data_IF_521227267339
#
_entry.id   IF_521227267339
#
_cell.length_a   1.000
_cell.length_b   1.000
_cell.length_c   1.000
_cell.angle_alpha   90.00
_cell.angle_beta   90.00
_cell.angle_gamma   90.00
#
_symmetry.space_group_name_H-M   'P 1'
#
loop_
_entity.id
_entity.type
_entity.pdbx_description
1 polymer ?
#
# COMPACT_ATOMS: atom_id res chain seq x y z
N UNK A 1 -11.10 -20.31 -34.52
CA UNK A 1 -10.32 -19.66 -33.09
C UNK A 1 -11.70 -19.28 -32.23
N UNK A 2 -11.30 -19.90 -30.61
CA UNK A 2 -11.66 -20.07 -29.38
C UNK A 2 -11.43 -18.69 -28.86
N UNK A 3 -13.17 -17.94 -29.30
CA UNK A 3 -12.64 -16.25 -28.24
C UNK A 3 -12.17 -16.06 -27.10
N UNK A 4 -10.74 -15.40 -27.16
CA UNK A 4 -10.41 -15.52 -25.64
C UNK A 4 -11.34 -14.72 -24.40
N UNK A 5 -11.79 -15.36 -24.02
CA UNK A 5 -12.64 -14.86 -22.76
C UNK A 5 -11.81 -13.70 -21.73
N UNK A 6 -12.88 -12.85 -21.52
CA UNK A 6 -12.46 -11.22 -20.78
C UNK A 6 -11.38 -11.58 -19.48
N UNK A 7 -10.39 -11.07 -19.59
CA UNK A 7 -9.60 -11.51 -18.10
C UNK A 7 -8.45 -10.61 -18.19
N UNK A 8 -7.54 -10.45 -16.96
CA UNK A 8 -6.04 -9.90 -16.96
C UNK A 8 -5.51 -11.09 -17.14
N UNK A 9 -4.10 -10.61 -17.69
CA UNK A 9 -2.75 -11.48 -17.78
C UNK A 9 -2.05 -12.17 -16.75
N UNK A 10 -2.08 -13.28 -17.25
CA UNK A 10 -1.40 -14.44 -15.90
C UNK A 10 -2.84 -14.45 -14.46
N UNK A 11 -3.48 -13.91 -14.40
CA UNK A 11 -4.49 -14.03 -13.10
C UNK A 11 -5.29 -15.35 -13.66
N UNK A 12 -5.03 -16.39 -13.65
CA UNK A 12 -5.69 -17.74 -13.72
C UNK A 12 -6.82 -18.06 -13.08
N UNK A 13 -6.50 -18.31 -11.89
CA UNK A 13 -7.28 -18.59 -10.75
C UNK A 13 -7.50 -17.52 -9.54
N UNK A 14 -8.81 -16.64 -9.12
CA UNK A 14 -9.15 -15.75 -8.13
C UNK A 14 -10.77 -15.78 -8.10
N UNK A 15 -10.82 -15.72 -6.73
CA UNK A 15 -11.96 -15.21 -6.45
C UNK A 15 -13.10 -14.35 -7.04
N UNK A 16 -12.77 -13.38 -8.09
CA UNK A 16 -13.06 -12.60 -9.59
C UNK A 16 -13.14 -13.23 -10.74
N UNK A 17 -14.29 -13.06 -11.14
CA UNK A 17 -14.62 -13.83 -12.35
C UNK A 17 -14.74 -12.68 -12.98
N UNK A 18 -13.92 -12.47 -14.22
CA UNK A 18 -13.45 -11.41 -15.04
C UNK A 18 -14.53 -11.58 -16.54
N UNK A 19 -15.45 -12.60 -16.58
CA UNK A 19 -16.35 -12.85 -17.51
C UNK A 19 -17.46 -11.75 -16.95
N UNK A 20 -17.78 -11.38 -16.14
CA UNK A 20 -18.99 -10.45 -15.25
C UNK A 20 -18.19 -8.91 -15.37
N UNK A 21 -19.48 -7.94 -15.98
CA UNK A 21 -19.30 -6.90 -16.08
C UNK A 21 -18.96 -6.01 -14.84
N UNK A 22 -19.22 -6.35 -13.62
CA UNK A 22 -19.43 -6.02 -12.01
C UNK A 22 -17.49 -6.05 -11.43
N UNK A 23 -16.91 -7.29 -12.38
CA UNK A 23 -15.39 -7.13 -11.67
C UNK A 23 -14.46 -6.45 -12.64
N UNK A 24 -15.31 -5.90 -13.29
CA UNK A 24 -14.71 -4.50 -14.52
C UNK A 24 -15.40 -3.20 -13.68
N UNK A 25 -15.78 -2.56 -12.78
CA UNK A 25 -15.89 -1.42 -12.08
C UNK A 25 -14.84 -0.70 -11.09
N UNK A 26 -14.83 0.04 -11.42
CA UNK A 26 -14.07 1.08 -10.40
C UNK A 26 -13.17 -0.01 -8.93
N UNK A 27 -14.10 -0.15 -8.26
CA UNK A 27 -13.55 -0.81 -7.14
C UNK A 27 -12.65 -2.14 -7.35
N UNK A 28 -13.38 -3.03 -8.05
CA UNK A 28 -12.58 -4.77 -8.28
C UNK A 28 -11.55 -4.15 -9.29
N UNK A 29 -11.90 -3.41 -10.44
CA UNK A 29 -10.64 -3.22 -11.40
C UNK A 29 -9.68 -2.73 -11.01
N UNK A 30 -9.41 -1.51 -10.01
CA UNK A 30 -8.42 -1.03 -9.41
C UNK A 30 -7.58 -1.82 -9.16
N UNK A 31 -8.27 -2.64 -7.97
CA UNK A 31 -7.67 -3.76 -6.96
C UNK A 31 -6.82 -5.05 -7.69
N UNK A 32 -7.41 -5.51 -8.96
CA UNK A 32 -7.09 -6.40 -9.81
C UNK A 32 -6.40 -6.39 -10.89
N UNK A 33 -6.36 -5.41 -11.66
CA UNK A 33 -5.22 -5.02 -12.99
C UNK A 33 -3.81 -5.01 -12.36
N UNK A 34 -3.22 -4.88 -11.29
CA UNK A 34 -2.01 -4.53 -10.99
C UNK A 34 -1.79 -5.91 -10.96
N UNK A 35 -2.05 -6.87 -10.10
CA UNK A 35 -2.13 -8.12 -10.23
C UNK A 35 -1.45 -8.25 -12.06
N UNK A 36 -2.26 -7.91 -12.77
CA UNK A 36 -2.18 -8.96 -14.07
C UNK A 36 -0.94 -7.98 -14.81
N UNK A 37 -0.63 -6.49 -14.56
CA UNK A 37 0.66 -5.23 -14.83
C UNK A 37 1.70 -6.74 -14.20
N UNK A 38 2.05 -6.36 -12.83
CA UNK A 38 2.74 -7.70 -12.47
C UNK A 38 3.29 -8.80 -13.04
N UNK A 39 1.78 -9.38 -13.52
CA UNK A 39 2.65 -10.95 -14.18
C UNK A 39 3.04 -10.58 -15.54
N UNK A 40 2.40 -9.72 -16.23
CA UNK A 40 3.10 -9.14 -17.29
C UNK A 40 4.36 -8.78 -17.37
N UNK A 41 4.62 -7.81 -16.67
CA UNK A 41 6.32 -7.41 -16.18
C UNK A 41 7.08 -8.61 -15.89
N UNK A 42 6.69 -9.62 -15.48
CA UNK A 42 7.69 -10.96 -14.91
C UNK A 42 7.65 -11.54 -16.58
N UNK A 43 6.56 -12.25 -17.11
CA UNK A 43 6.59 -12.76 -18.43
C UNK A 43 7.78 -11.56 -19.44
N UNK A 44 8.34 -10.66 -19.14
CA UNK A 44 9.14 -9.79 -19.97
C UNK A 44 10.50 -9.86 -19.46
N UNK A 45 10.53 -10.81 -18.16
CA UNK A 45 11.94 -10.35 -17.72
C UNK A 45 12.08 -9.63 -17.24
N UNK A 46 11.43 -8.61 -16.24
CA UNK A 46 10.85 -7.23 -15.99
C UNK A 46 10.67 -7.50 -14.08
N UNK A 47 11.79 -7.19 -12.99
CA UNK A 47 11.48 -7.33 -12.01
C UNK A 47 10.79 -5.97 -11.44
N UNK A 48 10.09 -5.84 -10.19
CA UNK A 48 9.59 -4.71 -9.99
C UNK A 48 10.78 -3.63 -9.42
N UNK A 49 9.90 -2.39 -8.99
CA UNK A 49 11.03 -1.14 -8.23
C UNK A 49 10.83 -1.88 -6.75
N UNK A 50 11.74 -2.47 -5.52
CA UNK A 50 11.92 -2.32 -4.15
C UNK A 50 12.29 -1.44 -3.64
N UNK A 51 10.97 -1.06 -2.96
CA UNK A 51 11.43 0.71 -1.79
C UNK A 51 11.56 -0.77 -0.91
N UNK A 52 12.73 -0.36 0.27
CA UNK A 52 13.03 -1.46 1.37
C UNK A 52 14.25 -0.11 2.47
N UNK A 53 14.17 -0.46 3.64
CA UNK A 53 14.58 0.05 4.59
C UNK A 53 16.05 -0.29 5.15
N UNK A 54 17.36 0.39 5.03
CA UNK A 54 18.77 0.14 5.31
C UNK A 54 18.74 0.41 7.09
N UNK A 55 19.77 0.90 7.27
CA UNK A 55 20.31 0.23 8.89
C UNK A 55 20.47 1.64 9.16
N UNK A 56 20.32 2.74 8.33
CA UNK A 56 20.41 4.17 8.26
C UNK A 56 18.84 5.00 8.64
N UNK A 57 18.18 3.80 8.90
CA UNK A 57 16.70 4.40 8.17
C UNK A 57 16.31 5.11 6.80
N UNK A 58 17.10 4.89 5.82
CA UNK A 58 16.62 5.84 4.32
C UNK A 58 15.98 4.33 3.55
N UNK A 59 15.23 4.69 2.90
CA UNK A 59 14.61 4.00 2.01
C UNK A 59 15.71 3.90 0.67
N UNK A 60 15.94 2.57 0.30
CA UNK A 60 16.55 2.56 -0.71
C UNK A 60 15.76 1.67 -1.93
N UNK A 61 16.33 1.82 -2.92
CA UNK A 61 15.96 0.97 -4.52
C UNK A 61 16.18 -0.61 -4.17
N UNK A 62 15.63 -1.87 -4.67
CA UNK A 62 16.44 -2.60 -5.10
C UNK A 62 15.34 -3.28 -6.30
N UNK A 63 15.52 -4.60 -6.63
CA UNK A 63 14.89 -5.36 -7.61
C UNK A 63 13.87 -6.35 -7.00
N UNK A 64 12.68 -6.42 -6.61
CA UNK A 64 11.82 -7.87 -6.87
C UNK A 64 10.87 -8.62 -7.43
N UNK A 65 11.28 -9.89 -7.69
CA UNK A 65 10.81 -10.56 -8.80
C UNK A 65 9.66 -10.53 -8.42
N UNK A 66 8.60 -11.14 -9.37
CA UNK A 66 6.90 -11.12 -9.04
C UNK A 66 6.54 -12.72 -8.21
N UNK A 67 7.56 -13.41 -8.45
CA UNK A 67 8.17 -14.86 -7.12
C UNK A 67 7.87 -14.60 -6.00
N UNK A 68 9.03 -13.37 -5.41
CA UNK A 68 9.35 -13.35 -4.42
C UNK A 68 8.23 -12.39 -3.36
N UNK A 69 7.25 -11.48 -4.32
CA UNK A 69 6.25 -10.57 -4.17
C UNK A 69 4.99 -11.53 -4.14
N UNK A 70 4.62 -12.75 -4.36
CA UNK A 70 3.72 -13.43 -4.73
C UNK A 70 4.19 -14.87 -3.38
N UNK A 71 4.89 -15.31 -3.12
CA UNK A 71 5.45 -16.10 -2.77
C UNK A 71 5.47 -17.70 -3.44
N UNK A 72 5.38 -17.70 -4.08
CA UNK A 72 5.11 -18.56 -5.45
C UNK A 72 5.14 -17.78 -7.03
N UNK A 73 6.13 -18.66 -8.15
CA UNK A 73 6.11 -18.20 -9.48
C UNK A 73 4.47 -17.91 -10.01
N UNK A 74 4.53 -16.50 -10.63
CA UNK A 74 3.60 -16.14 -11.27
C UNK A 74 2.76 -17.01 -12.01
N UNK A 75 3.59 -17.55 -12.99
CA UNK A 75 2.83 -18.22 -14.10
C UNK A 75 2.28 -20.12 -13.61
N UNK A 76 2.54 -19.98 -12.14
CA UNK A 76 2.44 -21.44 -11.63
C UNK A 76 0.70 -21.79 -11.40
N UNK A 77 0.54 -22.96 -11.90
CA UNK A 77 -1.00 -23.42 -11.51
C UNK A 77 -1.17 -23.40 -10.40
N UNK A 78 -0.45 -23.64 -9.03
CA UNK A 78 -0.93 -23.46 -7.79
C UNK A 78 -1.10 -22.47 -7.27
N UNK A 79 -0.58 -20.89 -8.06
CA UNK A 79 -1.07 -19.37 -7.31
C UNK A 79 -2.73 -19.38 -7.68
N UNK A 80 -3.38 -18.87 -6.62
CA UNK A 80 -4.81 -18.56 -6.68
C UNK A 80 -4.77 -16.92 -6.10
N UNK A 81 -5.03 -16.03 -6.86
CA UNK A 81 -5.55 -14.59 -6.47
C UNK A 81 -7.04 -14.19 -5.71
N UNK A 82 -6.76 -14.41 -4.33
CA UNK A 82 -8.25 -13.83 -3.51
C UNK A 82 -8.07 -12.51 -3.11
N UNK A 83 -8.74 -11.99 -3.76
CA UNK A 83 -8.98 -10.29 -3.97
C UNK A 83 -10.26 -9.76 -2.67
N UNK A 84 -9.69 -9.01 -2.06
CA UNK A 84 -10.77 -8.37 -0.73
C UNK A 84 -10.92 -10.00 0.68
N UNK A 85 -9.68 -10.11 0.67
CA UNK A 85 -9.72 -11.68 1.28
C UNK A 85 -9.51 -10.84 2.70
N UNK A 86 -9.10 -11.93 4.20
CA UNK A 86 -8.03 -11.78 5.21
C UNK A 86 -7.38 -12.73 5.22
N UNK A 87 -5.60 -11.99 5.42
CA UNK A 87 -4.94 -13.07 5.57
C UNK A 87 -4.82 -13.94 6.82
N UNK A 88 -5.70 -14.89 7.14
CA UNK A 88 -5.83 -15.91 8.23
C UNK A 88 -4.63 -15.82 9.01
N UNK A 89 -3.14 -16.06 8.84
CA UNK A 89 -2.35 -16.11 9.95
C UNK A 89 -2.18 -15.08 10.21
N UNK A 90 -2.77 -13.88 10.49
CA UNK A 90 -2.93 -12.46 11.14
C UNK A 90 -3.85 -12.40 12.23
N UNK A 91 -4.79 -13.42 12.05
CA UNK A 91 -5.94 -13.16 12.67
C UNK A 91 -5.82 -13.90 14.16
N UNK A 92 -4.63 -14.79 14.34
CA UNK A 92 -4.13 -14.72 16.14
C UNK A 92 -3.47 -13.55 16.88
N UNK A 93 -3.40 -12.48 16.01
CA UNK A 93 -2.35 -11.41 16.17
C UNK A 93 -3.39 -10.26 17.16
N UNK A 94 -4.87 -10.45 16.54
CA UNK A 94 -5.62 -9.34 16.45
C UNK A 94 -7.17 -9.82 17.53
N UNK A 95 -7.30 -9.25 18.20
CA UNK A 95 -8.60 -9.08 18.85
C UNK A 95 -9.72 -8.81 17.86
N UNK A 96 -10.96 -10.10 17.41
CA UNK A 96 -11.96 -9.48 16.85
C UNK A 96 -11.89 -9.96 15.44
N UNK A 97 -12.38 -9.52 14.31
CA UNK A 97 -12.10 -10.07 13.08
C UNK A 97 -11.16 -8.88 12.34
N UNK A 98 -10.27 -9.74 11.70
CA UNK A 98 -8.93 -8.98 10.88
C UNK A 98 -9.63 -8.39 9.57
N UNK A 99 -9.20 -7.35 9.60
CA UNK A 99 -10.19 -6.78 8.09
C UNK A 99 -8.97 -7.03 6.79
N UNK A 100 -9.88 -7.23 5.83
CA UNK A 100 -9.49 -7.87 4.40
C UNK A 100 -8.13 -7.12 3.93
N UNK A 101 -7.25 -7.51 3.35
CA UNK A 101 -6.61 -6.85 1.86
C UNK A 101 -7.39 -6.59 0.69
N UNK A 102 -6.81 -5.89 -0.36
CA UNK A 102 -7.13 -5.66 -1.59
C UNK A 102 -6.73 -6.81 -2.55
N UNK A 103 -5.43 -7.75 -1.85
CA UNK A 103 -5.18 -9.25 -2.47
C UNK A 103 -4.62 -9.89 -1.53
N UNK A 104 -4.81 -11.11 -1.29
CA UNK A 104 -4.26 -12.31 -0.67
C UNK A 104 -3.40 -13.46 -1.72
N UNK A 105 -2.49 -13.71 -2.34
CA UNK A 105 -1.94 -14.96 -2.73
C UNK A 105 -1.94 -16.15 -1.89
N UNK A 106 -2.57 -16.58 -2.39
CA UNK A 106 -2.67 -18.27 -1.52
C UNK A 106 -2.28 -19.78 -2.74
N UNK A 107 -1.73 -20.70 -1.73
CA UNK A 107 -2.06 -21.68 -2.72
C UNK A 107 -3.41 -22.54 -3.18
N UNK A 108 -3.79 -23.28 -4.21
CA UNK A 108 -4.75 -23.23 -4.50
C UNK A 108 -4.77 -24.65 -3.88
N UNK A 109 -4.10 -25.22 -3.75
CA UNK A 109 -3.83 -27.21 -3.49
C UNK A 109 -4.48 -27.19 -2.10
N UNK A 110 -4.58 -25.66 -1.21
CA UNK A 110 -4.81 -26.37 0.10
C UNK A 110 -5.35 -24.81 0.78
N UNK A 111 -5.65 -24.19 0.22
CA UNK A 111 -5.90 -23.00 0.48
C UNK A 111 -4.30 -22.15 1.77
N UNK A 112 -3.63 -22.29 1.96
CA UNK A 112 -2.50 -21.60 2.78
C UNK A 112 -2.17 -19.87 2.03
N UNK A 113 -2.11 -19.42 2.77
CA UNK A 113 -2.02 -18.14 2.38
C UNK A 113 -0.60 -17.93 2.30
N UNK A 114 -0.23 -16.85 1.41
CA UNK A 114 1.64 -17.19 1.29
C UNK A 114 1.49 -15.19 1.35
N UNK A 115 0.96 -14.30 0.70
CA UNK A 115 1.27 -12.70 1.12
C UNK A 115 0.12 -12.47 1.01
N UNK A 116 0.41 -11.06 1.97
CA UNK A 116 -0.90 -10.16 2.05
C UNK A 116 -0.53 -9.04 1.49
N UNK A 117 -1.06 -8.05 0.23
CA UNK A 117 -0.49 -7.24 -0.40
C UNK A 117 -1.59 -6.08 -0.47
N UNK A 118 -1.21 -4.75 -0.31
CA UNK A 118 -2.30 -3.74 -0.50
C UNK A 118 -2.11 -3.19 -1.90
N UNK A 119 -2.92 -2.92 -2.47
CA UNK A 119 -3.01 -2.18 -3.68
C UNK A 119 -3.42 -0.80 -3.99
N UNK A 120 -2.62 -0.23 -4.64
CA UNK A 120 -2.72 1.78 -4.41
C UNK A 120 -1.96 1.78 -5.97
N UNK A 121 -3.67 1.78 -7.01
CA UNK A 121 -3.27 1.93 -8.45
C UNK A 121 -3.08 4.32 -8.43
N UNK A 122 -1.60 4.35 -8.77
CA UNK A 122 -1.75 5.85 -8.36
C UNK A 122 -1.43 6.83 -9.89
N UNK A 123 -1.55 7.82 -9.95
CA UNK A 123 -1.56 9.02 -11.24
C UNK A 123 0.13 9.34 -11.18
N UNK A 124 0.61 9.38 -11.93
CA UNK A 124 1.76 9.76 -12.44
C UNK A 124 1.67 10.99 -13.57
N UNK A 125 1.99 12.37 -13.43
CA UNK A 125 2.05 12.87 -12.10
C UNK A 125 0.86 13.32 -10.96
N UNK A 126 0.74 13.26 -10.16
CA UNK A 126 -0.16 13.92 -9.33
C UNK A 126 -0.40 15.33 -9.38
N UNK A 127 -1.58 15.81 -8.69
CA UNK A 127 -1.89 17.42 -8.78
C UNK A 127 -0.69 18.34 -8.12
N UNK A 128 0.29 18.12 -7.52
CA UNK A 128 0.90 18.61 -6.69
C UNK A 128 2.32 18.26 -7.27
N UNK A 129 2.58 17.82 -8.23
CA UNK A 129 4.27 17.87 -8.93
C UNK A 129 3.63 17.68 -10.62
N UNK A 130 1.96 17.66 -11.44
CA UNK A 130 1.98 18.17 -12.35
C UNK A 130 2.30 19.27 -13.92
N UNK A 131 2.91 20.33 -12.44
CA UNK A 131 3.44 21.60 -13.70
C UNK A 131 4.97 21.40 -13.60
N UNK A 132 5.57 20.68 -12.88
CA UNK A 132 7.10 20.14 -12.74
C UNK A 132 7.46 19.65 -14.26
N UNK A 133 8.94 19.35 -13.80
CA UNK A 133 9.73 18.75 -15.22
C UNK A 133 9.47 17.35 -14.74
N UNK A 134 9.46 15.87 -15.73
CA UNK A 134 9.18 14.96 -15.92
C UNK A 134 9.86 14.06 -14.58
N UNK A 135 10.96 14.49 -14.49
CA UNK A 135 12.40 14.13 -13.67
C UNK A 135 11.80 14.21 -11.96
N UNK A 136 11.19 15.21 -11.47
CA UNK A 136 10.58 15.53 -10.40
C UNK A 136 8.85 15.03 -10.42
N UNK A 137 8.02 14.67 -11.45
CA UNK A 137 7.07 13.75 -11.04
C UNK A 137 6.77 13.23 -9.89
N UNK A 138 5.79 12.82 -9.06
CA UNK A 138 4.94 12.05 -8.12
C UNK A 138 4.10 11.68 -7.77
N UNK A 139 3.65 10.77 -7.37
CA UNK A 139 2.30 9.92 -7.32
C UNK A 139 1.83 10.63 -5.77
N UNK A 140 0.35 10.62 -5.63
CA UNK A 140 -0.90 10.93 -4.39
C UNK A 140 -0.74 9.50 -4.06
N UNK A 141 -0.33 9.04 -3.00
CA UNK A 141 -1.03 7.56 -2.27
C UNK A 141 -1.98 7.80 -1.06
N UNK A 142 -3.07 7.58 -0.97
CA UNK A 142 -3.60 7.68 0.27
C UNK A 142 -3.99 5.87 0.83
N UNK A 143 -4.01 6.09 2.15
CA UNK A 143 -4.00 5.17 3.04
C UNK A 143 -4.79 4.58 4.10
N UNK A 144 -5.81 3.42 3.60
CA UNK A 144 -6.97 3.09 4.61
C UNK A 144 -6.12 2.47 6.00
N UNK A 145 -6.87 2.87 7.19
CA UNK A 145 -6.79 2.43 8.41
C UNK A 145 -6.21 0.62 8.16
N UNK A 146 -6.90 -0.33 7.27
CA UNK A 146 -7.05 -1.49 7.50
C UNK A 146 -5.18 -1.60 7.23
N UNK A 147 -4.67 -0.97 6.15
CA UNK A 147 -3.01 -1.39 5.76
C UNK A 147 -2.64 -1.34 6.96
N UNK A 148 -2.53 0.13 7.75
CA UNK A 148 -2.09 -0.07 9.21
C UNK A 148 -2.17 -1.10 10.43
N UNK A 149 -3.50 -1.75 9.99
CA UNK A 149 -3.47 -2.76 10.87
C UNK A 149 -2.57 -4.17 10.53
N UNK A 150 -2.31 -4.11 9.28
CA UNK A 150 -1.47 -4.99 7.99
C UNK A 150 -0.14 -5.02 8.61
N UNK A 151 0.14 -3.58 8.48
CA UNK A 151 1.39 -2.85 9.09
C UNK A 151 2.12 -3.62 10.24
N UNK A 152 1.09 -3.39 11.39
CA UNK A 152 1.47 -3.98 12.72
C UNK A 152 1.57 -5.51 12.76
N UNK A 153 0.55 -6.27 12.26
CA UNK A 153 0.85 -7.17 12.39
C UNK A 153 1.95 -7.60 11.37
N UNK A 154 2.28 -7.52 10.79
CA UNK A 154 3.67 -7.83 10.27
C UNK A 154 5.40 -7.34 10.66
N UNK A 155 4.90 -6.60 11.37
CA UNK A 155 5.76 -6.16 12.46
C UNK A 155 5.30 -7.04 14.02
N UNK A 156 4.11 -7.77 14.35
CA UNK A 156 4.41 -8.35 15.54
C UNK A 156 4.49 -9.32 15.35
N UNK A 157 4.00 -9.96 13.98
CA UNK A 157 4.71 -11.45 13.83
C UNK A 157 6.19 -11.99 14.10
N UNK A 158 7.31 -11.06 13.85
CA UNK A 158 8.59 -11.88 14.00
C UNK A 158 8.64 -12.04 16.11
N UNK A 159 7.40 -10.96 16.72
CA UNK A 159 7.76 -11.39 17.98
C UNK A 159 6.40 -12.02 18.56
N UNK A 160 6.19 -12.83 17.84
CA UNK A 160 4.73 -13.70 18.30
C UNK A 160 5.31 -14.48 19.75
N UNK A 161 7.06 -15.48 19.39
CA UNK A 161 7.11 -16.05 20.01
C UNK A 161 8.08 -15.52 21.42
N UNK A 162 8.58 -14.19 21.29
CA UNK A 162 9.18 -13.80 22.12
C UNK A 162 9.20 -11.89 22.18
N UNK A 163 7.54 -11.68 23.19
CA UNK A 163 6.86 -10.90 23.33
C UNK A 163 7.48 -9.74 24.38
N UNK A 164 8.53 -10.59 25.66
CA UNK A 164 9.49 -9.94 26.29
C UNK A 164 10.68 -8.96 25.21
N UNK A 165 10.50 -9.04 24.14
CA UNK A 165 11.89 -8.58 23.68
C UNK A 165 11.28 -7.40 22.70
N UNK A 166 9.91 -7.31 22.34
CA UNK A 166 9.43 -6.58 21.81
C UNK A 166 8.97 -5.30 23.05
N UNK A 167 8.76 -5.92 24.17
CA UNK A 167 8.34 -4.64 25.49
C UNK A 167 9.61 -4.19 25.78
N UNK A 168 10.83 -4.50 25.63
CA UNK A 168 12.32 -4.39 25.96
C UNK A 168 12.40 -3.11 25.49
N UNK A 169 12.46 -3.21 23.71
CA UNK A 169 12.17 -2.32 22.89
C UNK A 169 11.45 -1.72 22.66
N UNK A 170 10.04 -1.56 22.92
CA UNK A 170 9.35 0.06 23.22
C UNK A 170 9.55 0.65 24.69
N UNK A 171 9.94 -0.44 25.71
CA UNK A 171 10.47 0.05 27.49
C UNK A 171 8.68 0.87 27.48
N UNK A 172 9.13 1.49 29.06
CA UNK A 172 8.20 1.76 30.07
C UNK A 172 8.12 3.15 30.43
N UNK A 173 8.17 3.86 29.55
CA UNK A 173 7.91 5.40 29.51
C UNK A 173 6.91 5.87 29.26
N UNK A 174 5.62 4.59 28.32
CA UNK A 174 4.61 4.89 28.49
C UNK A 174 3.16 4.48 29.37
N UNK A 175 3.94 3.93 30.61
CA UNK A 175 3.17 3.42 31.80
C UNK A 175 2.64 4.57 32.14
N UNK A 176 3.25 5.60 32.12
CA UNK A 176 2.72 7.04 32.48
C UNK A 176 1.45 7.72 31.95
N UNK A 177 0.88 7.13 30.45
CA UNK A 177 0.07 7.82 30.07
C UNK A 177 -1.50 7.41 30.64
N UNK A 178 -2.29 8.13 31.37
CA UNK A 178 -3.25 7.55 32.21
C UNK A 178 -4.58 7.49 31.05
N UNK A 179 -4.90 8.48 29.85
CA UNK A 179 -5.42 8.37 28.88
C UNK A 179 -5.07 8.43 27.78
N UNK A 180 -5.12 7.47 26.98
CA UNK A 180 -4.83 7.23 25.65
C UNK A 180 -5.64 8.56 24.55
N UNK A 181 -6.75 8.77 25.05
CA UNK A 181 -7.63 9.23 24.20
C UNK A 181 -7.64 10.98 24.08
N UNK A 182 -7.05 11.37 25.45
CA UNK A 182 -6.60 13.01 25.40
C UNK A 182 -5.47 13.09 24.20
N UNK A 183 -5.48 13.98 23.76
CA UNK A 183 -4.41 14.31 22.61
C UNK A 183 -3.22 14.83 23.04
N UNK A 184 -3.51 15.97 24.51
CA UNK A 184 -2.34 16.43 25.20
C UNK A 184 -1.76 15.21 26.04
N UNK A 185 -1.98 14.51 26.71
CA UNK A 185 -1.65 13.44 27.25
C UNK A 185 -0.51 12.55 26.50
N UNK A 186 -1.05 12.35 25.26
CA UNK A 186 -0.36 11.39 24.60
C UNK A 186 1.08 12.27 23.60
N UNK A 187 0.62 13.34 23.63
CA UNK A 187 1.31 14.63 22.70
C UNK A 187 2.80 14.27 23.31
N UNK A 188 3.29 14.65 24.79
CA UNK A 188 4.21 14.54 25.00
C UNK A 188 5.16 13.12 24.53
N UNK A 189 4.72 12.19 24.54
CA UNK A 189 5.52 10.98 24.24
C UNK A 189 5.34 10.83 22.71
N UNK A 190 5.15 11.21 21.71
CA UNK A 190 5.19 11.15 20.11
C UNK A 190 6.56 11.19 19.97
N UNK A 191 7.76 11.56 19.84
CA UNK A 191 9.15 12.04 20.05
C UNK A 191 9.70 9.97 20.31
N UNK A 192 8.93 9.82 21.56
CA UNK A 192 9.57 8.28 22.17
C UNK A 192 8.50 7.64 21.59
N UNK A 193 7.71 7.72 21.19
CA UNK A 193 6.81 6.45 19.81
C UNK A 193 7.58 6.32 18.80
N UNK A 194 7.87 7.38 17.92
CA UNK A 194 8.63 7.23 16.37
C UNK A 194 10.18 6.57 17.19
N UNK A 195 11.05 6.79 18.22
CA UNK A 195 11.87 6.72 18.83
C UNK A 195 11.92 4.93 18.81
N UNK A 196 11.09 4.71 19.58
CA UNK A 196 10.56 3.21 19.85
C UNK A 196 10.02 2.11 18.91
N UNK A 197 9.60 2.96 17.60
CA UNK A 197 9.15 2.19 16.46
C UNK A 197 10.94 2.14 15.83
N UNK A 198 11.26 3.28 15.27
CA UNK A 198 12.45 2.84 14.71
C UNK A 198 13.27 1.64 15.62
N UNK A 199 13.14 1.62 16.85
CA UNK A 199 14.32 0.48 17.51
C UNK A 199 13.51 -0.77 17.22
N UNK A 200 12.14 -1.03 17.37
CA UNK A 200 11.43 -2.12 16.91
C UNK A 200 12.12 -2.71 15.35
N UNK A 201 11.63 -1.44 14.67
CA UNK A 201 12.00 -2.08 13.19
C UNK A 201 13.53 -2.48 12.59
N UNK A 202 14.66 -1.62 13.42
CA UNK A 202 15.78 -1.92 13.44
C UNK A 202 16.39 -3.10 13.77
N UNK A 203 15.76 -3.71 14.87
CA UNK A 203 15.96 -5.17 15.61
C UNK A 203 15.41 -5.87 14.91
N UNK A 204 14.17 -6.24 13.09
CA UNK A 204 14.18 -7.12 12.89
C UNK A 204 14.37 -6.48 11.04
N UNK A 205 15.17 -5.35 10.83
CA UNK A 205 15.23 -4.99 9.52
C UNK A 205 15.39 -6.47 8.38
N UNK A 206 16.03 -7.06 8.41
CA UNK A 206 16.19 -8.09 7.99
C UNK A 206 15.09 -8.71 7.42
N UNK A 207 14.00 -8.65 8.51
CA UNK A 207 12.41 -9.56 7.95
C UNK A 207 11.92 -8.42 7.09
N UNK A 208 11.81 -7.22 7.07
CA UNK A 208 11.65 -6.48 5.88
C UNK A 208 10.88 -7.53 4.82
N UNK A 209 9.41 -7.32 4.69
CA UNK A 209 8.81 -7.93 3.45
C UNK A 209 7.92 -6.97 2.88
N UNK A 210 7.40 -7.49 1.73
CA UNK A 210 6.30 -6.73 0.39
C UNK A 210 5.01 -6.55 1.18
N UNK A 211 4.69 -5.19 1.15
CA UNK A 211 3.84 -4.90 2.50
C UNK A 211 2.66 -3.79 1.01
N UNK A 212 3.01 -3.45 0.31
CA UNK A 212 1.78 -2.30 -0.50
C UNK A 212 2.56 -2.67 -2.11
N UNK A 213 1.92 -3.05 -2.89
CA UNK A 213 1.77 -2.66 -4.70
C UNK A 213 1.67 -1.52 -5.31
N UNK A 214 2.33 -0.59 -5.48
CA UNK A 214 1.71 0.52 -5.90
C UNK A 214 2.49 0.72 -7.36
N UNK A 215 1.43 0.28 -8.42
CA UNK A 215 1.53 0.66 -9.73
C UNK A 215 1.54 2.05 -10.15
N UNK A 216 1.98 2.20 -11.15
CA UNK A 216 1.64 3.96 -11.24
C UNK A 216 1.10 3.68 -13.04
N UNK A 217 0.63 5.17 -13.04
CA UNK A 217 0.20 5.46 -14.72
C UNK A 217 0.24 6.38 -14.91
N UNK A 218 1.41 6.61 -15.71
CA UNK A 218 1.85 8.19 -16.31
C UNK A 218 1.32 8.91 -17.37
N UNK A 219 0.86 10.06 -17.44
CA UNK A 219 0.19 10.94 -18.33
C UNK A 219 0.84 12.16 -18.72
N UNK A 220 0.61 12.92 -19.88
CA UNK A 220 1.06 14.13 -20.40
C UNK A 220 0.80 15.47 -19.51
N UNK A 221 1.29 15.26 -18.21
CA UNK A 221 0.86 16.17 -17.59
C UNK A 221 -0.34 16.05 -16.54
N UNK A 222 -1.42 16.91 -17.08
CA UNK A 222 -2.77 16.96 -16.45
C UNK A 222 -3.45 16.29 -17.15
N UNK A 223 -3.02 15.89 -18.21
CA UNK A 223 -4.09 15.60 -19.73
C UNK A 223 -4.29 14.23 -19.43
N UNK A 224 -5.83 13.77 -19.87
CA UNK A 224 -6.30 12.22 -19.68
C UNK A 224 -5.40 11.71 -20.49
N UNK A 225 -4.87 11.84 -21.31
CA UNK A 225 -3.63 10.95 -22.63
C UNK A 225 -2.55 10.38 -21.36
N UNK A 226 -2.37 8.79 -21.52
CA UNK A 226 -1.45 8.63 -21.06
C UNK A 226 -0.16 8.42 -21.55
N UNK A 227 1.15 8.75 -21.20
CA UNK A 227 2.43 8.68 -22.21
C UNK A 227 2.51 7.38 -22.68
N UNK A 228 3.40 7.60 -24.00
CA UNK A 228 4.12 6.63 -24.36
C UNK A 228 5.07 5.03 -23.35
N UNK A 229 5.55 5.56 -22.51
CA UNK A 229 5.94 5.29 -21.31
C UNK A 229 4.82 5.19 -20.73
N UNK A 230 4.12 4.19 -20.20
CA UNK A 230 3.12 4.79 -19.11
C UNK A 230 2.85 4.19 -17.83
N UNK A 231 3.37 2.63 -17.59
CA UNK A 231 3.03 1.56 -16.81
C UNK A 231 4.33 1.24 -16.40
N UNK A 232 4.46 1.09 -14.72
CA UNK A 232 5.33 0.46 -13.85
C UNK A 232 4.65 -0.09 -12.37
N UNK A 233 5.64 -1.07 -11.40
CA UNK A 233 5.09 -1.30 -10.33
C UNK A 233 6.30 -1.25 -9.54
N UNK A 234 6.15 -0.32 -8.65
CA UNK A 234 6.67 0.20 -7.14
C UNK A 234 6.25 -0.83 -6.30
N UNK A 235 7.25 -1.79 -5.28
CA UNK A 235 6.39 -2.41 -3.99
C UNK A 235 7.29 -1.94 -2.81
N UNK A 236 6.83 -1.94 -1.87
CA UNK A 236 7.43 -1.21 -0.60
C UNK A 236 7.06 -2.06 0.04
N UNK A 237 8.59 -1.88 1.10
CA UNK A 237 8.47 -2.99 2.14
C UNK A 237 7.34 -2.43 3.05
N UNK A 238 7.22 -3.48 3.97
CA UNK A 238 6.27 -2.63 5.42
C UNK A 238 6.98 -1.63 5.76
N UNK A 239 8.96 -1.50 6.29
CA UNK A 239 9.42 -0.85 6.85
C UNK A 239 9.59 0.36 6.02
N UNK A 240 10.00 0.35 5.02
CA UNK A 240 10.40 1.46 3.95
C UNK A 240 8.59 2.32 3.77
N UNK A 241 7.29 1.27 4.12
CA UNK A 241 6.44 2.43 4.07
C UNK A 241 6.04 2.37 5.51
N UNK A 242 6.71 2.02 6.70
CA UNK A 242 6.25 2.83 7.71
C UNK A 242 7.18 4.27 7.91
N UNK A 243 8.38 3.97 7.03
CA UNK A 243 9.27 5.58 7.04
C UNK A 243 8.27 6.72 6.35
N UNK A 244 7.32 6.61 5.63
CA UNK A 244 7.04 6.63 4.51
C UNK A 244 5.90 8.25 5.32
N UNK A 245 5.26 8.14 6.34
CA UNK A 245 4.28 8.37 7.46
C UNK A 245 5.28 8.89 8.64
N UNK A 246 6.27 8.13 8.91
CA UNK A 246 6.96 8.51 10.14
C UNK A 246 7.75 9.48 9.29
N UNK A 247 8.80 9.96 8.07
CA UNK A 247 9.04 10.84 7.80
C UNK A 247 8.86 12.45 7.83
N UNK A 248 7.37 11.99 7.69
CA UNK A 248 6.25 13.25 7.41
C UNK A 248 6.36 14.02 8.53
N UNK A 249 5.74 12.74 9.52
CA UNK A 249 5.35 13.48 11.16
C UNK A 249 6.44 14.23 11.66
N UNK A 250 7.61 13.36 11.70
CA UNK A 250 8.88 14.19 12.16
C UNK A 250 9.20 15.66 11.47
N UNK A 251 8.87 15.50 10.44
CA UNK A 251 9.00 17.22 10.15
C UNK A 251 7.55 18.07 10.14
N UNK A 252 6.61 18.44 10.48
CA UNK A 252 5.19 18.29 11.14
C UNK A 252 6.24 18.99 12.37
N UNK A 253 6.81 17.88 13.42
CA UNK A 253 7.26 18.02 14.96
C UNK A 253 8.11 18.97 14.74
N UNK A 254 9.25 19.05 14.16
CA UNK A 254 10.03 20.09 13.46
C UNK A 254 10.02 21.41 13.38
N UNK A 255 8.72 21.38 12.92
CA UNK A 255 8.38 22.42 11.92
C UNK A 255 7.32 23.36 13.04
N UNK A 256 7.27 22.83 14.30
CA UNK A 256 6.44 23.39 15.46
C UNK A 256 5.04 22.92 15.55
N UNK A 257 4.80 22.13 15.14
CA UNK A 257 3.56 21.09 14.52
C UNK A 257 2.58 21.38 16.73
N UNK A 258 1.90 21.72 16.78
CA UNK A 258 0.97 21.55 18.09
C UNK A 258 -0.29 20.70 18.54
N UNK A 259 -0.34 20.05 17.34
CA UNK A 259 -1.84 19.28 17.20
C UNK A 259 -1.53 17.63 16.49
N UNK A 260 -2.26 16.91 16.95
CA UNK A 260 -2.49 15.69 16.38
C UNK A 260 -3.18 15.39 14.64
N UNK A 261 -2.07 15.62 14.03
CA UNK A 261 -2.21 15.26 12.77
C UNK A 261 -2.75 13.77 12.24
N UNK A 262 -3.38 13.74 10.76
CA UNK A 262 -3.50 12.38 10.34
C UNK A 262 -2.13 11.51 10.51
N UNK A 263 -1.34 12.20 9.59
CA UNK A 263 0.24 11.40 9.71
C UNK A 263 0.87 10.70 11.33
N UNK A 264 0.79 12.07 12.36
CA UNK A 264 1.33 11.88 13.77
C UNK A 264 -0.27 10.46 14.34
N UNK A 265 -1.26 10.70 14.04
CA UNK A 265 -2.05 9.73 14.69
C UNK A 265 -1.73 8.56 14.10
N UNK A 266 -1.38 8.12 12.82
CA UNK A 266 -0.81 6.63 12.34
C UNK A 266 0.19 6.22 12.69
N UNK A 267 1.22 7.55 13.74
CA UNK A 267 2.22 6.90 14.30
C UNK A 267 2.18 6.55 15.44
N UNK A 268 0.97 6.85 16.30
CA UNK A 268 -0.03 7.15 17.62
C UNK A 268 -0.70 5.26 17.40
N UNK A 269 -1.61 5.39 16.55
CA UNK A 269 -2.14 3.74 15.93
C UNK A 269 -0.50 2.69 16.08
N UNK A 270 -0.17 3.05 15.40
CA UNK A 270 1.24 1.82 15.13
C UNK A 270 1.74 1.19 15.99
N UNK A 271 2.18 2.62 16.94
CA UNK A 271 2.51 2.08 18.30
C UNK A 271 1.68 1.53 19.60
N UNK A 272 0.54 2.33 19.17
CA UNK A 272 -0.53 1.41 20.05
C UNK A 272 -1.19 -0.12 20.42
N UNK A 273 -0.46 -0.43 18.52
CA UNK A 273 -1.29 -1.83 18.50
C UNK A 273 0.16 -2.70 18.97
N UNK A 274 0.98 -2.46 18.86
CA UNK A 274 2.50 -2.82 18.77
C UNK A 274 2.92 -2.90 20.43
N UNK A 275 2.42 -1.88 21.31
CA UNK A 275 2.40 -1.69 22.59
C UNK A 275 1.42 -2.65 23.37
N UNK A 276 0.00 -2.80 22.57
CA UNK A 276 -0.84 -3.81 23.20
C UNK A 276 -0.68 -4.99 22.83
N UNK A 277 -0.11 -5.46 21.62
CA UNK A 277 0.27 -6.84 21.37
C UNK A 277 1.99 -7.10 22.48
N UNK A 278 2.95 -6.40 23.02
CA UNK A 278 3.81 -6.44 23.52
C UNK A 278 3.13 -7.26 24.94
N UNK A 279 2.19 -6.31 25.44
CA UNK A 279 1.58 -6.33 26.75
C UNK A 279 0.60 -7.80 26.86
N UNK A 280 -0.24 -7.87 26.13
CA UNK A 280 -1.25 -9.10 26.02
C UNK A 280 -0.58 -10.02 24.75
N UNK A 281 -0.29 -9.48 23.61
CA UNK A 281 -0.18 -10.90 23.00
C UNK A 281 -1.38 -10.39 21.88
N UNK A 282 -1.66 -9.38 21.51
CA UNK A 282 -3.25 -9.35 20.71
C UNK A 282 -3.39 -7.85 20.90
N UNK A 283 -3.88 -7.54 19.01
CA UNK A 283 -3.92 -5.61 18.90
C UNK A 283 -5.39 -5.87 18.81
N UNK A 284 -6.32 -4.75 19.93
CA UNK A 284 -7.87 -4.37 19.57
C UNK A 284 -7.62 -3.32 18.85
N UNK A 285 -7.10 -3.67 17.53
CA UNK A 285 -7.26 -2.50 16.52
C UNK A 285 -8.49 -1.57 16.03
N UNK A 286 -9.70 -2.00 16.31
CA UNK A 286 -10.89 -1.17 16.06
C UNK A 286 -10.74 -0.62 17.03
N UNK A 287 -11.01 -0.87 18.09
CA UNK A 287 -11.09 0.05 19.82
C UNK A 287 -9.63 1.16 19.22
N UNK A 288 -8.77 0.91 18.69
CA UNK A 288 -7.77 2.24 18.61
C UNK A 288 -7.82 2.70 17.61
N UNK A 289 -8.46 2.58 16.40
CA UNK A 289 -8.82 3.16 15.65
C UNK A 289 -9.84 4.01 15.88
N UNK A 290 -10.97 3.48 16.11
CA UNK A 290 -12.31 4.59 16.66
C UNK A 290 -11.79 5.70 17.78
N UNK A 291 -11.30 5.05 19.05
CA UNK A 291 -11.06 5.69 20.06
C UNK A 291 -9.84 6.57 20.31
N UNK A 292 -8.70 6.66 19.24
CA UNK A 292 -7.98 6.97 19.41
C UNK A 292 -7.60 7.80 18.06
N UNK A 293 -8.94 9.23 17.40
CA UNK A 293 -9.31 9.41 16.20
C UNK A 293 -8.85 11.01 16.58
N UNK A 294 -8.47 11.93 17.56
CA UNK A 294 -8.32 13.08 18.08
C UNK A 294 -8.53 14.17 16.91
N UNK A 295 -9.41 14.09 17.18
CA UNK A 295 -10.13 14.89 16.61
C UNK A 295 -10.15 15.37 14.83
N UNK A 296 -9.93 14.16 14.47
CA UNK A 296 -9.42 13.72 12.67
C UNK A 296 -10.51 13.12 12.45
N UNK A 297 -10.84 12.34 11.27
CA UNK A 297 -11.68 11.61 10.54
C UNK A 297 -11.21 10.51 10.25
N UNK A 298 -11.28 9.02 10.53
CA UNK A 298 -10.38 7.66 10.82
C UNK A 298 -11.04 6.89 9.43
N UNK A 299 -11.75 7.55 8.32
CA UNK A 299 -11.83 6.98 6.56
C UNK A 299 -10.70 6.90 6.38
N UNK A 300 -9.81 7.48 6.70
CA UNK A 300 -8.30 7.26 5.97
C UNK A 300 -7.17 7.40 7.05
N UNK A 301 -6.15 6.37 6.79
CA UNK A 301 -4.95 6.79 7.87
C UNK A 301 -4.24 7.91 7.78
N UNK A 302 -3.88 8.22 6.37
CA UNK A 302 -3.24 9.11 5.68
C UNK A 302 -2.94 9.32 4.61
N UNK A 303 -2.43 10.64 3.99
CA UNK A 303 -2.00 10.72 2.19
C UNK A 303 -1.12 11.24 2.35
N UNK A 304 -0.35 11.18 1.13
CA UNK A 304 1.11 12.13 1.12
C UNK A 304 1.14 12.03 -0.56
N UNK A 305 1.70 13.38 -0.49
CA UNK A 305 1.52 14.29 -1.87
C UNK A 305 2.86 13.20 -2.66
N UNK A 306 2.47 14.06 -4.29
CA UNK A 306 3.82 13.49 -4.98
C UNK A 306 4.67 14.22 -4.42
N UNK A 307 5.11 15.65 -4.31
CA UNK A 307 5.91 15.91 -3.46
C UNK A 307 6.60 15.30 -2.28
N UNK A 308 5.90 14.81 -1.86
CA UNK A 308 6.63 13.54 -0.87
C UNK A 308 7.56 12.32 -1.20
N UNK A 309 6.08 11.19 -1.77
CA UNK A 309 6.70 10.34 -2.64
C UNK A 309 7.47 10.28 -3.67
N UNK A 310 7.69 11.25 -4.66
CA UNK A 310 8.73 11.57 -5.34
C UNK A 310 10.46 11.31 -4.96
N UNK A 311 10.63 12.03 -3.57
CA UNK A 311 11.78 11.25 -2.66
C UNK A 311 12.36 10.24 -2.41
N UNK A 312 11.02 9.15 -2.24
CA UNK A 312 11.16 7.44 -2.01
C UNK A 312 11.15 6.96 -2.99
N UNK A 313 10.51 7.52 -4.56
CA UNK A 313 9.96 7.30 -5.81
C UNK A 313 11.36 7.26 -7.03
N UNK A 314 12.60 8.36 -6.62
CA UNK A 314 13.09 8.69 -7.50
C UNK A 314 14.04 7.69 -8.18
N UNK A 315 13.58 6.85 -9.66
CA UNK A 315 14.41 6.33 -10.52
C UNK A 315 14.09 6.27 -11.82
N UNK A 316 14.96 5.88 -12.73
CA UNK A 316 14.74 5.40 -14.27
C UNK A 316 13.14 4.93 -14.72
N UNK A 317 12.71 3.66 -13.92
CA UNK A 317 11.21 3.59 -14.21
C UNK A 317 10.19 4.62 -13.36
N UNK A 318 10.51 5.61 -12.37
CA UNK A 318 9.73 6.63 -12.38
C UNK A 318 9.50 7.58 -13.57
N UNK A 319 10.54 7.98 -13.64
CA UNK A 319 10.73 8.92 -14.87
C UNK A 319 10.08 8.26 -16.59
N UNK A 320 10.51 7.13 -16.78
CA UNK A 320 9.97 6.46 -17.80
C UNK A 320 9.69 5.42 -17.77
N UNK A 321 8.30 5.00 -17.32
CA UNK A 321 7.68 3.69 -16.45
C UNK A 321 8.16 2.33 -18.15
N UNK A 322 8.32 1.34 -17.68
CA UNK A 322 8.92 -0.01 -18.65
C UNK A 322 7.79 -0.32 -19.87
N UNK A 323 6.51 -0.20 -19.04
CA UNK A 323 5.28 -0.40 -19.86
C UNK A 323 4.62 0.20 -20.76
N UNK A 324 4.61 0.37 -22.39
CA UNK A 324 3.95 0.72 -23.11
C UNK A 324 2.69 1.28 -23.34
N UNK A 325 1.91 2.28 -23.38
CA UNK A 325 0.23 2.46 -23.68
C UNK A 325 0.04 1.32 -24.33
N UNK A 326 0.80 0.83 -25.83
CA UNK A 326 0.37 0.46 -26.67
C UNK A 326 0.43 -1.53 -26.34
N UNK A 327 0.93 -1.90 -25.28
CA UNK A 327 0.64 -3.11 -24.26
C UNK A 327 -0.33 -3.25 -23.33
N UNK A 328 -1.20 -2.09 -23.45
CA UNK A 328 -2.51 -2.69 -22.09
C UNK A 328 -3.20 -3.60 -23.14
N UNK A 329 -3.17 -3.55 -24.01
CA UNK A 329 -4.20 -4.61 -24.72
C UNK A 329 -3.68 -6.05 -24.75
N UNK A 330 -2.06 -5.89 -24.43
CA UNK A 330 -1.84 -7.39 -23.76
C UNK A 330 -1.92 -7.84 -22.23
N UNK A 331 -2.44 -6.78 -21.70
CA UNK A 331 -2.84 -6.96 -20.03
C UNK A 331 -4.33 -7.22 -19.81
N UNK A 332 -5.31 -6.64 -20.45
CA UNK A 332 -6.58 -6.78 -20.89
C UNK A 332 -6.71 -7.32 -21.88
N UNK A 333 -7.48 -8.65 -21.48
CA UNK A 333 -7.46 -9.54 -22.44
C UNK A 333 -9.27 -9.94 -22.74
N UNK A 334 -9.15 -10.55 -24.17
CA UNK A 334 -10.61 -11.15 -24.18
C UNK A 334 -11.70 -10.08 -24.53
N UNK A 335 -11.51 -8.85 -24.89
CA UNK A 335 -12.84 -7.96 -24.58
C UNK A 335 -13.20 -7.14 -23.48
N UNK A 336 -12.29 -7.27 -22.55
CA UNK A 336 -12.21 -6.76 -21.43
C UNK A 336 -12.59 -5.50 -21.38
N UNK A 337 -11.67 -4.97 -21.65
CA UNK A 337 -11.90 -2.54 -22.05
C UNK A 337 -13.24 -2.92 -22.67
N UNK A 338 -14.42 -3.61 -22.84
CA UNK A 338 -15.55 -3.02 -23.38
C UNK A 338 -16.32 -3.25 -22.20
N UNK A 339 -16.07 -4.04 -20.88
CA UNK A 339 -16.75 -4.14 -20.00
C UNK A 339 -16.19 -3.05 -19.15
N UNK A 340 -15.38 -2.61 -18.89
CA UNK A 340 -14.65 -1.21 -18.40
C UNK A 340 -15.87 -0.58 -17.84
N UNK A 341 -16.27 -0.01 -16.39
CA UNK A 341 -17.47 0.86 -16.21
C UNK A 341 -17.15 1.92 -15.40
N UNK A 342 -16.68 2.92 -15.86
CA UNK A 342 -15.56 4.18 -15.30
C UNK A 342 -16.56 5.12 -14.80
N UNK A 343 -16.18 5.76 -13.33
CA UNK A 343 -16.75 6.57 -12.76
C UNK A 343 -17.63 7.67 -13.22
N UNK A 344 -18.84 8.11 -13.88
CA UNK A 344 -19.42 9.21 -14.11
C UNK A 344 -19.45 10.26 -13.54
N UNK A 345 -18.12 11.05 -13.60
CA UNK A 345 -18.10 12.56 -12.61
C UNK A 345 -17.83 13.76 -14.04
N UNK A 346 -18.98 14.91 -13.45
CA UNK A 346 -19.56 15.67 -14.04
C UNK A 346 -17.79 16.61 -14.71
N UNK A 347 -17.30 16.87 -14.10
CA UNK A 347 -15.78 17.49 -14.35
C UNK A 347 -14.84 16.82 -15.66
N UNK A 348 -15.33 15.33 -15.71
CA UNK A 348 -14.78 14.75 -17.11
C UNK A 348 -15.48 14.38 -17.64
N UNK A 349 -17.10 14.70 -17.37
CA UNK A 349 -17.79 14.91 -18.35
C UNK A 349 -17.84 16.40 -19.60
N UNK A 350 -17.07 17.51 -19.08
CA UNK A 350 -16.93 18.77 -19.02
C UNK A 350 -15.82 18.59 -20.15
N UNK A 351 -14.48 18.21 -19.29
CA UNK A 351 -13.58 18.02 -19.81
C UNK A 351 -13.39 17.22 -21.34
N UNK A 352 -13.99 16.06 -21.45
CA UNK A 352 -14.24 15.55 -22.67
C UNK A 352 -15.16 15.70 -23.69
N UNK A 353 -15.59 16.92 -23.46
CA UNK A 353 -16.66 17.46 -24.44
C UNK A 353 -17.06 18.60 -24.82
N UNK A 354 -15.12 18.72 -25.40
CA UNK A 354 -14.69 20.88 -25.44
C UNK A 354 -16.07 21.07 -26.30
N UNK A 355 -17.00 20.55 -27.58
CA UNK A 355 -18.57 20.73 -28.31
C UNK A 355 -19.20 21.51 -27.25
N UNK A 356 -19.11 20.93 -25.65
CA UNK A 356 -20.00 22.47 -24.75
C UNK A 356 -20.03 23.57 -24.75
N UNK A 357 -18.70 24.27 -25.44
CA UNK A 357 -18.49 25.44 -25.46
C UNK A 357 -17.88 26.42 -26.78
N UNK A 358 -18.50 25.54 -27.70
CA UNK A 358 -17.79 25.87 -28.98
C UNK A 358 -19.57 26.05 -29.95
#
# INVERSE_FOLDING_TARGET
MTKQKPGLFGVKYSNRDFAQSDTWGKNQFNSSFPAGLTNFLASKNLDNVYLYLDKELKVKHKKISAKELYGIEPNSDDLFFSFESPYTPYQQLVIGTLPRVDLVTQLRSNGQCLRPIEVKLTALPDNSTCNLSEEYYGCEIVIRPDTIVYLACSIASNFKDNKKELASLIGNKFEKISDWTDGASVWSHITEMIAAIDRVILSVLDKQEPLLMQPIWKTNGKSPKLSDNCLDVFIWSNFAFTQLFVDVARGELSEGANRITRQVRTIIWLFRMLYDFAKQGQINHHKIIDELSYNTKNDKAFAVSGRITHRYMTCAELTKPRIEKKEIRKIILGGGQNLLSPERRFDAIIYNSPELFT
#
